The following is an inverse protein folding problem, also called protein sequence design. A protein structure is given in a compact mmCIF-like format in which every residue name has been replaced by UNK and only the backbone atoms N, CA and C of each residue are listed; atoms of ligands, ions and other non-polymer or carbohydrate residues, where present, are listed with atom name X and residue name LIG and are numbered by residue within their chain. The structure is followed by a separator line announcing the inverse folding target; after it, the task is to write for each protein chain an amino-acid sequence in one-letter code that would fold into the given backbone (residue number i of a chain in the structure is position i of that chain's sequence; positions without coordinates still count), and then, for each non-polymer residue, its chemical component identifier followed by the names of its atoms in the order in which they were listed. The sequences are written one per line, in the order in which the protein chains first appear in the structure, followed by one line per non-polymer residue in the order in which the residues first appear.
data_IF_538201073589
#
_entry.id   IF_538201073589
#
_cell.length_a   1.000
_cell.length_b   1.000
_cell.length_c   1.000
_cell.angle_alpha   90.00
_cell.angle_beta   90.00
_cell.angle_gamma   90.00
#
_symmetry.space_group_name_H-M   'P 1'
#
loop_
_entity.id
_entity.type
_entity.pdbx_description
1 polymer ?
#
# COMPACT_ATOMS: atom_id res chain seq x y z
N UNK A 1 12.22 2.85 17.81
CA UNK A 1 12.00 2.77 15.89
C UNK A 1 11.88 1.53 15.65
N UNK A 2 10.73 1.25 15.07
CA UNK A 2 10.70 0.25 14.24
C UNK A 2 12.20 -1.07 13.46
N UNK A 3 12.42 -1.89 13.73
CA UNK A 3 13.17 -2.89 13.32
C UNK A 3 12.49 -3.81 12.54
N UNK A 4 13.64 -3.92 11.28
CA UNK A 4 13.50 -5.53 10.78
C UNK A 4 13.08 -6.33 11.29
N UNK A 5 12.42 -7.58 11.53
CA UNK A 5 12.42 -8.77 12.30
C UNK A 5 13.30 -9.95 11.29
N UNK A 6 14.43 -9.55 10.17
CA UNK A 6 15.04 -10.51 9.79
C UNK A 6 16.45 -10.07 9.53
N UNK A 7 16.99 -8.72 10.09
CA UNK A 7 18.05 -8.23 10.17
C UNK A 7 18.67 -7.18 11.11
N UNK A 8 17.49 -6.46 11.90
CA UNK A 8 17.40 -5.47 13.22
C UNK A 8 17.79 -4.09 12.26
N UNK A 9 17.87 -4.14 11.26
CA UNK A 9 17.90 -2.58 10.28
C UNK A 9 17.11 -1.53 10.68
N UNK A 10 16.33 -0.33 10.20
CA UNK A 10 15.66 0.23 10.63
C UNK A 10 14.57 -0.20 9.46
N UNK A 11 13.55 -0.73 10.10
CA UNK A 11 11.92 -1.26 9.08
C UNK A 11 11.35 0.12 8.17
N UNK A 12 11.10 -0.16 7.26
CA UNK A 12 10.59 0.78 5.90
C UNK A 12 9.13 0.67 5.64
N UNK A 13 8.60 -0.74 6.14
CA UNK A 13 7.64 -1.44 5.61
C UNK A 13 6.47 -2.21 6.57
N UNK A 14 5.66 -2.26 6.26
CA UNK A 14 4.87 -3.50 7.18
C UNK A 14 4.23 -4.18 6.53
N UNK A 15 3.87 -5.41 6.31
CA UNK A 15 3.26 -6.06 5.31
C UNK A 15 2.12 -6.51 6.63
N UNK A 16 0.91 -6.51 5.68
CA UNK A 16 -0.28 -6.74 6.66
C UNK A 16 -0.46 -8.26 6.91
N UNK A 17 -0.34 -9.22 5.68
CA UNK A 17 -0.68 -10.37 5.40
C UNK A 17 0.29 -11.21 6.57
N UNK A 18 2.11 -11.09 6.39
CA UNK A 18 2.87 -11.57 7.63
C UNK A 18 2.70 -11.14 8.49
N UNK A 19 2.15 -9.63 8.82
CA UNK A 19 2.43 -8.82 10.39
C UNK A 19 3.55 -8.81 10.71
N UNK A 20 4.81 -8.26 9.83
CA UNK A 20 6.15 -8.31 9.75
C UNK A 20 6.63 -6.59 9.14
N UNK A 21 7.34 -5.63 10.06
CA UNK A 21 8.05 -4.90 9.53
C UNK A 21 9.21 -5.57 8.98
N UNK A 22 9.46 -4.80 7.80
CA UNK A 22 10.64 -4.96 6.81
C UNK A 22 11.54 -4.09 6.44
N UNK A 23 12.78 -4.04 6.36
CA UNK A 23 13.41 -3.34 5.19
C UNK A 23 13.83 -3.39 3.69
N UNK A 24 14.18 -2.09 2.84
CA UNK A 24 14.19 -2.55 1.72
C UNK A 24 14.47 -3.69 1.22
N UNK A 25 16.19 -4.21 1.64
CA UNK A 25 16.17 -5.25 1.18
C UNK A 25 15.67 -7.00 1.37
N UNK A 26 14.77 -6.80 2.98
CA UNK A 26 14.53 -7.97 3.37
C UNK A 26 13.04 -8.22 2.63
N UNK A 27 12.68 -6.53 2.74
CA UNK A 27 11.17 -6.70 1.55
C UNK A 27 11.51 -7.20 0.20
N UNK A 28 11.90 -6.93 -0.77
CA UNK A 28 12.49 -7.22 -1.57
C UNK A 28 12.68 -9.01 -2.04
N UNK A 29 13.29 -9.50 -0.96
CA UNK A 29 13.96 -10.80 -0.75
C UNK A 29 12.45 -11.78 -0.16
N UNK A 30 11.34 -11.44 0.39
CA UNK A 30 10.28 -11.90 1.03
C UNK A 30 9.18 -11.62 0.18
N UNK A 31 8.87 -10.69 -0.30
CA UNK A 31 7.91 -10.49 -1.25
C UNK A 31 8.26 -10.84 -2.81
N UNK A 32 9.99 -10.61 -3.33
CA UNK A 32 10.16 -10.92 -4.54
C UNK A 32 10.13 -12.49 -4.94
N UNK A 33 10.64 -13.49 -3.43
CA UNK A 33 10.33 -15.24 -3.68
C UNK A 33 9.14 -15.49 -4.16
N UNK A 34 8.06 -15.81 -4.64
CA UNK A 34 6.96 -15.96 -5.42
C UNK A 34 5.68 -15.08 -5.15
N UNK A 35 5.07 -15.12 -6.37
CA UNK A 35 3.86 -13.89 -7.02
C UNK A 35 2.85 -13.89 -6.00
N UNK A 36 2.74 -15.19 -5.00
CA UNK A 36 1.74 -15.11 -3.91
C UNK A 36 2.01 -14.27 -3.21
N UNK A 37 3.82 -14.12 -2.23
CA UNK A 37 4.12 -13.21 -1.50
C UNK A 37 3.67 -11.50 -2.32
N UNK A 38 3.98 -11.89 -3.53
CA UNK A 38 4.56 -10.19 -4.13
C UNK A 38 3.12 -9.79 -3.77
N UNK A 39 1.46 -10.51 -3.58
CA UNK A 39 0.35 -9.84 -3.80
C UNK A 39 0.19 -9.39 -2.66
N UNK A 40 0.95 -9.16 -1.37
CA UNK A 40 0.65 -8.67 0.03
C UNK A 40 0.33 -7.90 0.10
N UNK A 41 -0.65 -7.21 0.62
CA UNK A 41 -0.56 -5.30 0.82
C UNK A 41 0.38 -5.05 1.89
N UNK A 42 1.49 -3.81 1.61
CA UNK A 42 2.13 -3.44 2.35
C UNK A 42 2.36 -2.10 2.47
N UNK A 43 2.67 -1.50 3.92
CA UNK A 43 2.35 -0.27 4.01
C UNK A 43 3.68 0.49 3.82
N UNK A 44 3.64 1.77 3.57
CA UNK A 44 4.60 2.35 3.73
C UNK A 44 5.09 2.92 5.33
N UNK A 45 5.98 2.94 6.05
CA UNK A 45 5.88 3.87 7.35
C UNK A 45 6.65 5.21 6.96
N UNK A 46 6.50 5.97 7.87
CA UNK A 46 6.69 7.48 7.88
C UNK A 46 8.51 7.16 8.13
N UNK A 47 9.13 8.15 7.20
CA UNK A 47 10.23 8.06 8.08
C UNK A 47 10.67 8.47 8.93
N UNK A 48 9.83 9.99 9.50
CA UNK A 48 10.19 10.18 10.79
C UNK A 48 9.70 9.34 12.45
N UNK A 49 8.60 9.10 12.35
CA UNK A 49 8.17 8.58 13.48
C UNK A 49 7.61 7.17 12.89
N UNK A 50 7.89 6.46 11.82
CA UNK A 50 7.55 5.21 11.80
C UNK A 50 6.24 4.65 11.69
N UNK A 51 4.89 5.74 12.12
CA UNK A 51 3.51 4.86 12.21
C UNK A 51 3.55 5.14 10.41
N UNK A 52 2.67 3.98 10.10
CA UNK A 52 1.71 3.74 9.12
C UNK A 52 1.70 5.00 8.58
N UNK A 53 1.48 5.37 6.99
CA UNK A 53 1.70 6.61 6.24
C UNK A 53 0.22 5.68 5.21
N UNK A 54 -0.29 6.71 4.39
CA UNK A 54 -1.36 6.67 3.56
C UNK A 54 -1.29 5.32 2.31
N UNK A 55 0.29 5.62 1.72
CA UNK A 55 0.85 4.90 0.75
C UNK A 55 0.92 3.12 1.06
N UNK A 56 0.00 2.88 0.11
CA UNK A 56 -0.11 1.12 0.09
C UNK A 56 0.75 0.94 -1.44
N UNK A 57 1.16 -0.66 -1.28
CA UNK A 57 1.62 -1.39 -2.20
C UNK A 57 1.64 -2.24 -2.77
N UNK A 58 1.73 -3.42 -3.94
CA UNK A 58 1.81 -4.40 -3.74
C UNK A 58 2.37 -5.00 -5.10
N UNK A 59 3.34 -5.70 -5.12
CA UNK A 59 3.89 -6.55 -6.17
C UNK A 59 5.67 -7.15 -5.61
N UNK A 60 6.60 -7.51 -6.73
CA UNK A 60 7.29 -8.28 -6.15
C UNK A 60 8.40 -7.51 -5.25
N UNK A 61 8.77 -6.10 -5.69
CA UNK A 61 9.38 -5.28 -5.64
C UNK A 61 9.31 -3.68 -5.90
N UNK A 62 9.36 -3.06 -4.33
CA UNK A 62 8.63 -1.76 -4.19
C UNK A 62 9.92 -0.64 -4.71
N UNK A 63 9.87 -0.15 -5.22
CA UNK A 63 11.18 1.42 -5.73
C UNK A 63 10.91 1.96 -4.42
N UNK A 64 12.50 2.10 -3.87
CA UNK A 64 12.69 2.79 -2.65
C UNK A 64 12.16 4.22 -2.29
N UNK A 65 11.62 4.50 -1.78
CA UNK A 65 10.56 5.47 -1.59
C UNK A 65 10.33 5.99 -0.21
N UNK A 66 10.35 7.62 -0.06
CA UNK A 66 10.41 8.21 1.44
C UNK A 66 8.94 8.47 1.67
N UNK A 67 8.26 8.62 2.53
CA UNK A 67 6.22 8.60 2.98
C UNK A 67 7.25 9.21 4.34
N UNK A 68 5.99 10.00 4.58
CA UNK A 68 6.18 11.11 5.39
C UNK A 68 4.18 10.89 6.14
N UNK A 69 4.00 10.80 7.34
CA UNK A 69 2.46 10.66 7.93
C UNK A 69 2.14 12.49 7.39
N UNK A 70 0.83 12.06 7.99
CA UNK A 70 0.10 13.62 7.66
C UNK A 70 0.90 14.41 8.97
N UNK A 71 1.08 14.12 9.76
CA UNK A 71 1.56 14.82 11.47
C UNK A 71 3.09 15.14 10.89
N UNK A 72 3.70 14.88 10.56
CA UNK A 72 5.05 14.58 9.83
C UNK A 72 5.39 15.50 8.92
N UNK A 73 4.51 15.63 8.08
CA UNK A 73 4.49 16.23 7.04
C UNK A 73 3.92 17.61 7.39
N UNK A 74 3.01 17.92 7.88
CA UNK A 74 2.32 19.01 8.64
C UNK A 74 3.84 20.21 9.43
N UNK A 75 4.33 19.12 10.12
CA UNK A 75 5.53 19.82 10.98
C UNK A 75 6.67 20.43 9.80
N UNK A 76 6.80 19.69 9.26
CA UNK A 76 7.97 20.04 8.16
C UNK A 76 7.86 21.62 7.80
N UNK A 77 7.15 21.85 6.96
CA UNK A 77 6.34 23.07 6.66
C UNK A 77 6.53 24.13 7.50
N UNK A 78 6.74 23.93 8.50
CA UNK A 78 6.56 25.20 9.45
C UNK A 78 8.45 25.61 9.93
N UNK A 79 9.62 24.95 9.17
CA UNK A 79 10.84 25.35 8.91
C UNK A 79 11.14 26.54 8.58
N UNK A 80 10.37 27.01 7.25
CA UNK A 80 10.40 27.79 6.39
C UNK A 80 9.80 28.88 6.81
N UNK A 81 8.86 28.77 7.70
CA UNK A 81 8.58 30.43 8.99
C UNK A 81 9.51 30.73 9.68
N UNK A 82 10.91 30.69 9.38
CA UNK A 82 11.57 31.22 10.61
C UNK A 82 11.52 32.95 10.43
N UNK A 83 11.35 33.62 11.21
CA UNK A 83 11.74 35.24 11.88
C UNK A 83 11.54 36.21 11.02
N UNK A 84 10.14 36.69 10.89
CA UNK A 84 10.01 38.48 10.49
C UNK A 84 8.94 39.02 11.13
N UNK A 85 9.49 39.39 12.58
CA UNK A 85 9.02 40.46 13.07
C UNK A 85 9.64 41.86 12.75
N UNK A 86 8.69 42.11 12.05
CA UNK A 86 8.67 43.82 11.50
C UNK A 86 7.55 44.58 10.89
N UNK A 87 6.71 44.82 11.76
CA UNK A 87 5.61 45.74 11.42
C UNK A 87 6.39 46.73 10.83
N UNK A 88 5.91 47.34 9.90
CA UNK A 88 5.76 48.68 9.50
C UNK A 88 4.33 49.02 8.13
N UNK A 89 3.45 49.85 8.73
CA UNK A 89 2.91 50.33 8.04
C UNK A 89 3.39 51.44 6.69
N UNK A 90 2.83 50.57 5.66
CA UNK A 90 3.12 51.94 4.26
C UNK A 90 1.89 52.03 3.27
N UNK A 91 1.38 52.99 3.25
CA UNK A 91 0.28 53.49 2.00
C UNK A 91 0.71 53.26 0.81
N UNK A 92 -0.62 52.58 0.38
CA UNK A 92 -0.88 53.68 -1.45
C UNK A 92 -0.32 53.21 -2.38
N UNK A 93 -1.17 52.74 -3.45
CA UNK A 93 -1.39 53.58 -4.49
C UNK A 93 -1.13 53.19 -6.28
N UNK A 94 -2.21 52.76 -6.06
CA UNK A 94 -2.42 53.07 -7.92
C UNK A 94 -1.80 52.03 -9.20
N UNK A 95 -3.07 51.56 -9.87
CA UNK A 95 -3.01 51.13 -11.48
C UNK A 95 -1.84 51.04 -12.10
N UNK A 96 -1.73 50.40 -12.87
CA UNK A 96 -0.85 49.90 -14.27
C UNK A 96 -1.49 49.01 -14.47
N UNK A 97 -2.02 49.65 -16.02
CA UNK A 97 -3.33 48.96 -17.13
C UNK A 97 -1.99 48.07 -18.31
N UNK A 98 -2.58 46.73 -18.89
CA UNK A 98 -2.40 46.81 -20.43
C UNK A 98 -1.20 46.70 -20.81
N UNK A 99 -1.06 45.30 -21.14
CA UNK A 99 -1.01 44.90 -22.84
C UNK A 99 -1.24 43.67 -23.01
N UNK A 100 -2.27 43.79 -24.10
CA UNK A 100 -2.42 42.24 -24.74
C UNK A 100 -1.65 42.19 -25.71
N UNK A 101 -1.49 40.52 -25.92
CA UNK A 101 -0.98 39.94 -27.21
C UNK A 101 -1.45 38.90 -27.23
N UNK A 102 -2.60 38.87 -28.22
CA UNK A 102 -2.98 37.79 -28.79
C UNK A 102 -2.08 37.06 -30.13
N UNK A 103 -2.02 35.41 -29.69
CA UNK A 103 -1.48 34.77 -29.99
C UNK A 103 -2.62 33.53 -29.89
N UNK A 104 -3.74 33.70 -31.37
CA UNK A 104 -4.30 32.87 -31.76
C UNK A 104 -2.96 31.46 -32.47
N UNK A 105 -2.75 30.37 -31.79
CA UNK A 105 -2.59 29.12 -32.31
C UNK A 105 -3.29 28.39 -32.66
N UNK A 106 -3.89 27.89 -33.84
CA UNK A 106 -5.02 27.49 -34.00
C UNK A 106 -4.30 26.63 -35.76
N UNK A 107 -4.15 25.89 -35.93
CA UNK A 107 -3.72 24.68 -36.43
C UNK A 107 -3.56 23.41 -36.22
N UNK A 108 -4.14 22.77 -36.64
CA UNK A 108 -4.73 21.00 -36.83
C UNK A 108 -4.06 20.66 -37.77
N UNK A 109 -2.81 19.42 -37.91
CA UNK A 109 -3.06 18.68 -39.13
C UNK A 109 -1.61 17.86 -39.24
N UNK A 110 -1.96 16.83 -39.13
CA UNK A 110 -1.03 15.09 -39.16
C UNK A 110 -1.11 13.96 -39.07
N UNK A 111 -2.02 13.82 -40.06
CA UNK A 111 -2.35 12.16 -39.82
C UNK A 111 -1.20 11.67 -40.12
N UNK A 112 -1.02 10.13 -39.21
CA UNK A 112 -0.09 9.01 -39.99
C UNK A 112 -0.95 7.76 -39.23
N UNK A 113 -1.79 6.96 -40.31
CA UNK A 113 -2.23 5.80 -40.07
C UNK A 113 -0.71 4.57 -39.79
N UNK A 114 -1.22 4.25 -39.17
CA UNK A 114 -0.22 2.46 -39.10
C UNK A 114 -1.28 1.82 -38.38
N UNK A 115 -1.74 0.84 -39.32
CA UNK A 115 -2.52 -0.36 -39.52
C UNK A 115 -1.23 -1.28 -38.83
N UNK A 116 -1.06 -1.79 -37.85
CA UNK A 116 -0.99 -2.91 -37.45
C UNK A 116 -1.72 -3.97 -37.50
N UNK A 117 -2.35 -4.98 -38.14
CA UNK A 117 -2.73 -6.09 -37.96
C UNK A 117 -2.07 -7.21 -37.94
N UNK A 118 -1.51 -7.38 -37.03
CA UNK A 118 -0.45 -9.14 -37.17
C UNK A 118 -1.63 -9.98 -36.36
N UNK A 119 -1.99 -10.45 -37.50
CA UNK A 119 -2.53 -12.24 -37.83
C UNK A 119 -1.66 -13.58 -37.11
N UNK A 120 -1.90 -13.88 -36.13
CA UNK A 120 -1.58 -15.17 -35.96
C UNK A 120 -1.53 -15.92 -34.98
N UNK A 121 -2.39 -17.03 -34.48
CA UNK A 121 -1.44 -18.46 -34.09
C UNK A 121 -2.25 -18.84 -32.53
N UNK A 122 -3.12 -19.76 -33.05
CA UNK A 122 -3.68 -20.58 -31.54
C UNK A 122 -2.72 -21.56 -30.96
N UNK A 123 -3.06 -21.47 -29.78
CA UNK A 123 -2.89 -22.50 -28.57
C UNK A 123 -4.16 -23.02 -27.76
N UNK A 124 -4.42 -24.62 -28.08
CA UNK A 124 -5.68 -25.40 -27.65
C UNK A 124 -4.87 -25.96 -27.23
N UNK A 125 -5.62 -26.40 -25.73
CA UNK A 125 -5.63 -27.23 -25.12
C UNK A 125 -5.37 -26.68 -23.78
N UNK A 126 -5.59 -26.90 -22.66
CA UNK A 126 -6.11 -27.95 -22.19
C UNK A 126 -7.68 -28.18 -21.26
N UNK A 127 -8.65 -29.11 -21.46
CA UNK A 127 -9.66 -29.59 -20.37
C UNK A 127 -9.37 -30.12 -19.08
N UNK A 128 -8.92 -29.48 -18.09
CA UNK A 128 -8.59 -29.70 -16.86
C UNK A 128 -9.84 -29.91 -16.29
N UNK A 129 -11.04 -30.60 -15.85
CA UNK A 129 -11.86 -30.84 -14.72
C UNK A 129 -11.12 -30.66 -13.12
N UNK A 130 -10.75 -29.96 -12.83
CA UNK A 130 -10.78 -29.98 -10.90
C UNK A 130 -11.91 -30.66 -10.52
N UNK A 131 -12.17 -32.18 -10.37
CA UNK A 131 -12.82 -32.61 -9.73
C UNK A 131 -12.88 -32.14 -8.23
N UNK A 132 -13.78 -31.72 -7.69
CA UNK A 132 -14.23 -31.42 -5.91
C UNK A 132 -14.32 -32.60 -5.52
N UNK A 133 -13.37 -32.99 -4.75
CA UNK A 133 -13.47 -34.15 -3.52
C UNK A 133 -13.84 -33.83 -2.96
N UNK A 134 -15.18 -34.52 -2.04
CA UNK A 134 -15.48 -34.27 -0.58
C UNK A 134 -15.14 -34.91 0.22
N UNK A 135 -13.96 -34.35 0.97
CA UNK A 135 -13.03 -34.78 1.58
C UNK A 135 -13.79 -35.65 2.98
N UNK A 136 -13.90 -36.91 3.03
CA UNK A 136 -14.65 -37.68 4.12
C UNK A 136 -13.72 -37.06 5.39
N UNK A 137 -14.19 -36.43 6.59
CA UNK A 137 -13.48 -36.67 7.73
C UNK A 137 -13.23 -37.90 7.86
N UNK A 138 -12.11 -38.47 7.82
CA UNK A 138 -11.84 -39.68 8.95
C UNK A 138 -11.43 -39.05 10.44
N UNK A 139 -11.82 -39.41 11.30
CA UNK A 139 -11.66 -38.95 12.56
C UNK A 139 -10.64 -39.73 13.15
N UNK A 140 -9.38 -40.34 13.76
CA UNK A 140 -8.51 -40.70 14.42
C UNK A 140 -9.88 -41.19 15.57
N UNK A 141 -9.72 -42.37 16.11
CA UNK A 141 -10.75 -42.52 17.36
C UNK A 141 -9.83 -42.22 18.32
N UNK A 142 -10.69 -41.04 19.37
CA UNK A 142 -10.70 -40.84 21.21
C UNK A 142 -10.89 -41.77 21.67
N UNK A 143 -10.80 -43.03 22.13
CA UNK A 143 -11.24 -43.88 23.06
C UNK A 143 -11.54 -43.37 24.35
N UNK A 144 -12.83 -43.28 24.87
CA UNK A 144 -12.98 -43.23 26.44
C UNK A 144 -12.97 -41.94 27.06
N UNK A 145 -14.07 -41.53 27.59
CA UNK A 145 -15.15 -42.25 29.03
C UNK A 145 -16.75 -41.28 28.68
N UNK A 146 -17.66 -41.96 29.29
CA UNK A 146 -18.53 -41.84 29.22
C UNK A 146 -19.34 -41.32 30.27
N UNK A 147 -19.86 -39.69 30.23
CA UNK A 147 -21.37 -40.03 30.71
C UNK A 147 -22.00 -38.37 31.18
N UNK A 148 -22.49 -38.50 30.44
CA UNK A 148 -23.77 -37.53 31.21
C UNK A 148 -24.77 -35.90 31.02
N UNK A 149 -25.64 -36.16 30.34
CA UNK A 149 -26.88 -35.17 30.77
C UNK A 149 -26.98 -33.41 30.59
N UNK A 150 -27.45 -32.96 28.96
CA UNK A 150 -28.50 -32.35 29.41
C UNK A 150 -27.81 -30.62 29.59
N UNK A 151 -28.31 -29.64 28.30
CA UNK A 151 -28.92 -28.78 28.99
C UNK A 151 -28.19 -27.33 27.82
N UNK A 152 -29.67 -27.07 26.51
CA UNK A 152 -29.00 -25.50 26.28
C UNK A 152 -29.20 -24.39 27.07
N UNK A 153 -28.32 -23.59 26.79
CA UNK A 153 -28.79 -22.03 26.73
C UNK A 153 -27.20 -21.18 26.87
N UNK A 154 -27.16 -20.62 25.71
CA UNK A 154 -26.62 -19.22 25.98
C UNK A 154 -26.19 -18.58 27.19
N UNK A 155 -25.43 -17.81 27.13
CA UNK A 155 -25.11 -16.79 27.81
C UNK A 155 -23.31 -15.86 27.25
N UNK A 156 -23.50 -14.54 27.39
CA UNK A 156 -22.36 -13.68 27.07
C UNK A 156 -21.35 -13.77 27.95
N UNK A 157 -20.66 -12.99 28.21
CA UNK A 157 -19.61 -12.04 28.80
C UNK A 157 -18.43 -12.19 29.26
N UNK A 158 -17.33 -10.66 29.02
CA UNK A 158 -16.64 -10.54 29.28
C UNK A 158 -15.39 -11.32 29.91
N UNK A 159 -14.11 -10.84 28.92
CA UNK A 159 -13.20 -10.40 29.74
C UNK A 159 -12.40 -9.63 29.52
N UNK A 160 -11.79 -9.04 30.97
CA UNK A 160 -11.31 -7.80 31.33
C UNK A 160 -9.70 -8.48 32.04
N UNK A 161 -8.92 -7.79 31.54
CA UNK A 161 -7.90 -7.76 32.52
C UNK A 161 -6.67 -6.59 32.09
#
# INVERSE_FOLDING_TARGET
MKKCELCDSPARMYCESDQASLCWDCDGKVHGANFLVAKHTRTLLCHECQSPTPWTGSGSRLAPTISLCEGCAATNDSTSSRNGAEGRDRDGDSDDGGSGDSDEDENEDGDDDDDDEDDGGGGDGDDGENQVVPWSTTAPPENTTASGLVGCSKVRSFWGS
#
